data_IF_733769227903
#
_entry.id   IF_733769227903
#
_cell.length_a   1.000
_cell.length_b   1.000
_cell.length_c   1.000
_cell.angle_alpha   90.00
_cell.angle_beta   90.00
_cell.angle_gamma   90.00
#
_symmetry.space_group_name_H-M   'P 1'
#
loop_
_entity.id
_entity.type
_entity.pdbx_description
1 polymer ?
#
# COMPACT_ATOMS: atom_id res chain seq x y z
N UNK A 1 -5.21 14.75 5.45
CA UNK A 1 -6.02 13.81 4.17
C UNK A 1 -5.40 14.19 3.17
N UNK A 2 -4.99 13.96 2.07
CA UNK A 2 -4.86 14.64 0.85
C UNK A 2 -6.30 14.52 0.36
N UNK A 3 -6.86 15.54 -0.64
CA UNK A 3 -7.90 15.49 -1.34
C UNK A 3 -8.54 14.24 -1.85
N UNK A 4 -7.36 13.25 -2.44
CA UNK A 4 -7.65 12.19 -3.30
C UNK A 4 -6.74 11.04 -2.53
N UNK A 5 -6.49 11.41 -1.18
CA UNK A 5 -6.19 9.88 -0.30
C UNK A 5 -7.15 8.83 0.08
N UNK A 6 -6.99 7.63 -0.48
CA UNK A 6 -7.64 6.27 -0.41
C UNK A 6 -6.59 5.43 0.95
N UNK A 7 -7.52 4.84 1.99
CA UNK A 7 -7.03 3.92 2.52
C UNK A 7 -7.20 2.28 1.80
N UNK A 8 -6.59 1.46 2.04
CA UNK A 8 -6.61 0.44 1.34
C UNK A 8 -6.22 -0.77 2.14
N UNK A 9 -6.43 -2.39 2.20
CA UNK A 9 -5.88 -2.80 3.32
C UNK A 9 -4.45 -3.52 2.38
N UNK A 10 -4.01 -3.83 3.18
CA UNK A 10 -2.58 -4.50 2.71
C UNK A 10 -2.89 -5.62 2.47
N UNK A 11 -3.21 -6.85 3.58
CA UNK A 11 -4.12 -7.99 3.55
C UNK A 11 -5.63 -7.62 3.10
N UNK A 12 -5.80 -8.21 2.13
CA UNK A 12 -6.96 -7.66 1.13
C UNK A 12 -8.56 -8.07 2.45
N UNK A 13 -9.22 -7.60 2.30
CA UNK A 13 -10.50 -7.69 3.33
C UNK A 13 -11.08 -8.92 2.76
N UNK A 14 -10.96 -9.29 1.68
CA UNK A 14 -11.96 -10.24 1.02
C UNK A 14 -10.83 -12.31 1.14
N UNK A 15 -9.74 -11.74 1.61
CA UNK A 15 -8.82 -12.85 2.16
C UNK A 15 -8.60 -13.04 3.73
N UNK A 16 -9.61 -12.87 4.03
CA UNK A 16 -9.62 -12.56 5.67
C UNK A 16 -8.58 -11.56 6.50
N UNK A 17 -8.38 -10.55 5.65
CA UNK A 17 -7.45 -9.17 6.41
C UNK A 17 -8.31 -8.63 7.29
N UNK A 18 -8.27 -8.10 8.44
CA UNK A 18 -9.17 -7.39 9.19
C UNK A 18 -9.19 -6.01 9.36
N UNK A 19 -9.63 -5.24 9.37
CA UNK A 19 -9.96 -3.51 9.12
C UNK A 19 -9.12 -2.92 10.58
N UNK A 20 -7.66 -2.85 10.84
CA UNK A 20 -7.44 -2.23 11.76
C UNK A 20 -5.75 -1.33 10.99
N UNK A 21 -5.58 -0.41 11.42
CA UNK A 21 -3.95 0.76 11.36
C UNK A 21 -3.18 0.03 10.96
N UNK A 22 -2.69 -0.96 11.46
CA UNK A 22 -1.35 -1.84 11.11
C UNK A 22 -1.95 -2.94 9.85
N UNK A 23 -3.30 -2.83 9.12
CA UNK A 23 -3.98 -3.58 8.02
C UNK A 23 -3.72 -2.27 7.11
N UNK A 24 -3.83 -0.93 7.24
CA UNK A 24 -4.12 0.03 6.39
C UNK A 24 -2.79 0.83 5.64
N UNK A 25 -2.93 1.14 4.18
CA UNK A 25 -1.81 2.27 3.73
C UNK A 25 -2.52 3.16 3.06
N UNK A 26 -1.97 4.47 2.99
CA UNK A 26 -2.64 5.60 2.15
C UNK A 26 -2.23 5.36 1.39
N UNK A 27 -2.93 5.51 -0.21
CA UNK A 27 -2.50 5.51 -1.33
C UNK A 27 -3.40 6.77 -2.34
N UNK A 28 -2.69 7.27 -3.12
CA UNK A 28 -3.41 8.50 -4.11
C UNK A 28 -4.50 7.48 -4.85
N UNK A 29 -5.60 7.81 -5.46
CA UNK A 29 -6.84 6.82 -6.15
C UNK A 29 -5.48 6.11 -7.09
N UNK A 30 -4.83 6.59 -7.82
CA UNK A 30 -4.15 6.38 -9.09
C UNK A 30 -3.25 4.90 -8.75
N UNK A 31 -2.31 5.00 -7.65
CA UNK A 31 -1.56 3.99 -7.12
C UNK A 31 -2.60 3.23 -6.31
N UNK A 32 -3.33 3.18 -5.72
CA UNK A 32 -5.03 2.45 -5.13
C UNK A 32 -5.35 1.48 -6.49
N UNK A 33 -5.92 2.31 -7.36
CA UNK A 33 -6.07 1.46 -8.88
C UNK A 33 -5.20 0.55 -8.75
N UNK A 34 -3.40 0.52 -9.39
CA UNK A 34 -2.70 0.01 -9.47
C UNK A 34 -2.37 -0.77 -8.42
N UNK A 35 -2.29 -0.87 -7.34
CA UNK A 35 -2.12 -1.92 -6.25
C UNK A 35 -3.28 -3.27 -7.12
N UNK A 36 -4.18 -3.34 -6.60
CA UNK A 36 -5.69 -4.05 -7.54
C UNK A 36 -5.54 -4.77 -9.08
N UNK A 37 -5.08 -3.87 -9.63
CA UNK A 37 -5.38 -4.00 -11.51
C UNK A 37 -3.80 -4.09 -12.11
N UNK A 38 -2.59 -3.57 -11.51
CA UNK A 38 -1.52 -3.69 -12.14
C UNK A 38 -0.82 -5.05 -12.08
N UNK A 39 -1.09 -6.20 -12.42
CA UNK A 39 -0.06 -7.53 -12.41
C UNK A 39 1.29 -7.65 -12.47
N UNK A 40 2.26 -8.68 -11.29
CA UNK A 40 3.36 -8.73 -10.93
C UNK A 40 3.88 -7.69 -10.23
N UNK A 41 3.05 -6.68 -9.82
CA UNK A 41 3.70 -5.30 -8.88
C UNK A 41 3.30 -6.39 -7.37
N UNK A 42 4.29 -5.73 -6.49
CA UNK A 42 4.20 -5.96 -5.34
C UNK A 42 4.18 -5.03 -4.13
N UNK A 43 3.72 -4.80 -3.25
CA UNK A 43 3.25 -4.09 -2.52
C UNK A 43 3.61 -4.69 -0.84
N UNK A 44 4.60 -4.40 0.01
CA UNK A 44 5.05 -4.59 1.31
C UNK A 44 4.76 -3.92 2.17
N UNK A 45 3.90 -3.93 3.05
CA UNK A 45 3.41 -2.87 4.28
C UNK A 45 4.54 -3.39 5.35
N UNK A 46 5.61 -2.91 6.05
CA UNK A 46 6.55 -3.83 7.07
C UNK A 46 5.73 -3.29 8.52
N UNK A 47 6.12 -3.94 9.59
CA UNK A 47 5.36 -3.49 10.95
C UNK A 47 5.78 -2.01 11.76
N UNK A 48 7.12 -1.69 10.82
CA UNK A 48 7.68 -0.09 11.19
C UNK A 48 6.36 1.00 10.27
N UNK A 49 5.64 0.57 9.34
CA UNK A 49 5.06 1.52 8.64
C UNK A 49 5.94 1.62 7.18
N UNK A 50 7.07 1.55 7.21
CA UNK A 50 7.30 1.93 5.80
C UNK A 50 7.23 0.30 4.78
N UNK A 51 6.44 1.29 3.43
CA UNK A 51 5.63 0.65 2.08
C UNK A 51 6.78 0.56 1.02
N UNK A 52 6.92 -1.04 0.81
CA UNK A 52 8.07 -1.20 0.02
C UNK A 52 7.15 -2.05 -1.37
N UNK A 53 7.67 -0.87 -2.53
CA UNK A 53 6.79 -1.19 -4.00
C UNK A 53 7.97 -1.52 -5.12
N UNK A 54 7.42 -2.87 -5.48
CA UNK A 54 8.33 -3.71 -6.60
C UNK A 54 7.68 -3.95 -7.43
N UNK A 55 8.04 -3.02 -9.02
CA UNK A 55 7.71 -3.07 -10.21
C UNK A 55 7.81 -4.76 -11.12
N UNK A 56 7.38 -5.05 -12.22
CA UNK A 56 7.57 -6.19 -12.58
C UNK A 56 9.05 -6.00 -13.28
N UNK A 57 9.48 -5.04 -13.53
CA UNK A 57 10.91 -5.05 -14.07
C UNK A 57 11.42 -4.55 -13.07
N UNK A 58 11.10 -5.06 -11.63
CA UNK A 58 12.28 -4.88 -11.02
C UNK A 58 12.37 -3.71 -9.92
N UNK A 59 12.44 -2.59 -10.12
CA UNK A 59 12.43 -1.49 -9.95
C UNK A 59 11.82 -1.24 -8.39
N UNK A 60 12.76 -0.66 -7.06
CA UNK A 60 12.19 -0.89 -6.16
C UNK A 60 11.71 0.67 -5.13
N UNK A 61 10.66 0.88 -5.17
CA UNK A 61 10.73 2.56 -4.44
C UNK A 61 10.01 2.25 -3.03
N UNK A 62 10.56 2.81 -1.86
CA UNK A 62 10.29 2.93 -0.49
C UNK A 62 9.76 4.27 -0.02
N UNK A 63 8.92 3.86 0.77
CA UNK A 63 8.04 5.10 1.49
C UNK A 63 8.41 4.91 3.36
N UNK A 64 8.51 5.70 3.92
CA UNK A 64 8.61 5.52 5.02
C UNK A 64 7.29 6.62 5.73
N UNK A 65 6.89 6.50 7.23
CA UNK A 65 5.99 7.33 7.63
C UNK A 65 6.87 8.54 8.03
N UNK A 66 6.38 10.01 7.89
CA UNK A 66 6.85 10.78 8.27
C UNK A 66 6.95 11.08 9.73
N UNK A 67 8.14 11.65 10.57
CA UNK A 67 7.90 11.39 11.77
C UNK A 67 7.32 12.83 12.35
N UNK A 68 7.11 12.60 13.84
CA UNK A 68 5.49 12.61 14.59
C UNK A 68 5.77 13.73 15.19
#
# INVERSE_FOLDING_TARGET
MPAGGELDHHRPHADGGHTSAANLAGYCTTDHRGKHQAPGWTHTLHPDGTLTLTTPTGLTAVTTPPPY
#
